data_IF_803936484988
#
_entry.id   IF_803936484988
#
_cell.length_a   1.000
_cell.length_b   1.000
_cell.length_c   1.000
_cell.angle_alpha   90.00
_cell.angle_beta   90.00
_cell.angle_gamma   90.00
#
_symmetry.space_group_name_H-M   'P 1'
#
loop_
_entity.id
_entity.type
_entity.pdbx_description
1 polymer ?
#
# COMPACT_ATOMS: atom_id res chain seq x y z
N UNK A 1 3.26 -1.28 36.00
CA UNK A 1 2.26 -2.82 36.89
C UNK A 1 1.95 -2.02 37.94
N UNK A 2 2.02 -1.45 38.42
CA UNK A 2 1.24 -0.86 39.91
C UNK A 2 -0.08 -0.20 39.43
N UNK A 3 0.31 0.66 38.26
CA UNK A 3 -1.44 1.14 37.61
C UNK A 3 -2.17 0.18 37.39
N UNK A 4 -1.66 -1.22 36.82
CA UNK A 4 -2.70 -2.17 36.46
C UNK A 4 -3.49 -2.82 37.62
N UNK A 5 -2.63 -2.55 38.70
CA UNK A 5 -3.35 -3.69 40.31
C UNK A 5 -4.18 -2.78 40.85
N UNK A 6 -4.31 -1.06 40.36
CA UNK A 6 -4.85 -0.54 40.83
C UNK A 6 -6.40 -0.47 40.20
N UNK A 7 -6.36 -0.51 38.95
CA UNK A 7 -7.78 -0.88 38.15
C UNK A 7 -8.37 -2.42 38.43
N UNK A 8 -7.94 -2.89 38.44
CA UNK A 8 -8.51 -4.50 38.78
C UNK A 8 -8.98 -4.57 40.09
N UNK A 9 -8.97 -3.62 41.56
CA UNK A 9 -9.08 -3.85 42.40
C UNK A 9 -10.44 -2.77 42.99
N UNK A 10 -10.78 -2.07 41.75
CA UNK A 10 -11.91 -0.98 42.12
C UNK A 10 -13.27 -1.61 41.38
N UNK A 11 -13.19 -2.92 41.45
CA UNK A 11 -14.44 -3.55 40.73
C UNK A 11 -15.43 -3.70 42.39
N UNK A 12 -16.51 -2.77 42.40
CA UNK A 12 -17.09 -2.77 43.65
C UNK A 12 -17.76 -1.29 43.62
N UNK A 13 -17.72 -0.21 42.67
CA UNK A 13 -18.48 0.93 43.19
C UNK A 13 -19.55 1.47 42.08
N UNK A 14 -20.36 0.97 41.77
CA UNK A 14 -21.00 1.79 41.01
C UNK A 14 -21.48 3.10 41.43
N UNK A 15 -20.69 4.12 40.79
CA UNK A 15 -21.33 5.61 40.71
C UNK A 15 -22.39 5.56 40.06
N UNK A 16 -23.97 5.70 40.45
CA UNK A 16 -24.87 5.90 39.23
C UNK A 16 -24.58 7.04 38.23
N UNK A 17 -24.85 6.63 36.79
CA UNK A 17 -25.17 7.64 35.58
C UNK A 17 -25.60 8.51 36.32
N UNK A 18 -25.16 9.55 36.49
CA UNK A 18 -25.32 11.45 36.39
C UNK A 18 -24.63 11.84 35.52
N UNK A 19 -24.94 12.18 34.39
CA UNK A 19 -24.20 12.81 32.81
C UNK A 19 -23.33 14.09 33.45
N UNK A 20 -22.18 13.97 33.97
CA UNK A 20 -21.07 14.77 34.05
C UNK A 20 -20.77 14.71 32.64
N UNK A 21 -20.56 16.12 32.45
CA UNK A 21 -20.16 16.79 31.08
C UNK A 21 -18.21 16.57 31.13
N UNK A 22 -18.25 16.05 29.89
CA UNK A 22 -16.74 15.76 29.76
C UNK A 22 -16.15 17.07 30.13
N UNK A 23 -16.41 18.01 30.33
CA UNK A 23 -15.45 19.25 31.07
C UNK A 23 -15.11 18.66 32.39
N UNK A 24 -16.55 18.18 32.95
CA UNK A 24 -16.25 17.62 34.20
C UNK A 24 -15.31 16.45 35.30
N UNK A 25 -14.73 15.93 33.75
CA UNK A 25 -14.35 14.84 34.39
C UNK A 25 -12.77 15.56 33.81
N UNK A 26 -12.80 16.26 33.54
CA UNK A 26 -10.97 16.68 32.44
C UNK A 26 -10.92 17.90 34.43
N UNK A 27 -11.97 18.66 34.68
CA UNK A 27 -11.44 19.29 36.02
C UNK A 27 -11.61 18.16 37.15
N UNK A 28 -12.26 17.12 37.24
CA UNK A 28 -11.79 16.26 38.36
C UNK A 28 -10.42 15.46 38.36
N UNK A 29 -10.04 15.03 36.99
CA UNK A 29 -8.90 14.43 37.31
C UNK A 29 -7.64 15.33 37.56
N UNK A 30 -7.58 17.00 36.96
CA UNK A 30 -7.10 18.34 37.50
C UNK A 30 -6.92 18.77 38.98
N UNK A 31 -7.95 18.16 39.30
CA UNK A 31 -8.27 18.36 40.67
C UNK A 31 -6.84 17.43 41.63
N UNK A 32 -7.28 16.13 41.61
CA UNK A 32 -6.71 15.23 42.07
C UNK A 32 -4.91 15.50 41.38
N UNK A 33 -4.78 15.52 40.56
CA UNK A 33 -2.91 15.53 40.03
C UNK A 33 -2.65 16.42 41.14
N UNK A 34 -3.31 18.09 41.05
CA UNK A 34 -2.45 18.88 41.51
C UNK A 34 -2.32 19.19 42.80
N UNK A 35 -3.33 18.46 43.63
CA UNK A 35 -3.70 18.24 44.85
C UNK A 35 -2.58 17.58 45.51
N UNK A 36 -2.02 16.71 44.58
CA UNK A 36 -0.69 15.89 45.18
C UNK A 36 0.72 16.78 45.09
N UNK A 37 0.41 17.72 44.04
CA UNK A 37 1.79 18.51 43.73
C UNK A 37 1.54 19.88 44.91
N UNK A 38 0.29 20.33 45.31
CA UNK A 38 0.14 21.03 46.03
C UNK A 38 0.59 20.94 47.79
N UNK A 39 0.08 19.57 47.77
CA UNK A 39 0.95 18.79 49.47
C UNK A 39 2.38 18.98 49.18
N UNK A 40 2.59 18.42 48.15
CA UNK A 40 4.26 17.73 48.48
C UNK A 40 4.99 19.60 48.47
N UNK A 41 4.67 20.59 47.75
CA UNK A 41 4.97 22.10 47.64
C UNK A 41 4.61 22.62 48.47
N UNK A 42 3.56 22.68 49.63
CA UNK A 42 3.12 23.06 51.04
C UNK A 42 4.22 22.57 51.75
N UNK A 43 4.69 20.66 51.79
CA UNK A 43 5.43 20.39 53.11
C UNK A 43 6.80 21.04 52.85
N UNK A 44 7.00 21.10 51.82
CA UNK A 44 8.66 21.55 51.38
C UNK A 44 8.59 23.39 52.06
N UNK A 45 7.83 24.37 51.38
CA UNK A 45 7.56 25.25 51.92
C UNK A 45 8.31 25.47 53.47
N UNK A 46 7.02 24.51 54.13
CA UNK A 46 7.33 24.56 55.40
C UNK A 46 8.15 24.04 56.41
N UNK A 47 9.15 23.00 55.50
CA UNK A 47 10.29 22.63 55.74
C UNK A 47 11.92 23.81 56.01
N UNK A 48 11.15 24.77 54.14
CA UNK A 48 12.25 25.77 54.03
C UNK A 48 12.06 26.93 55.44
N UNK A 49 10.95 26.65 55.42
CA UNK A 49 10.75 28.45 56.94
C UNK A 49 11.27 27.53 57.89
N UNK A 50 11.01 26.20 58.22
CA UNK A 50 10.98 26.18 59.89
C UNK A 50 12.21 25.69 60.05
N UNK A 51 12.73 24.79 59.26
CA UNK A 51 14.42 24.46 59.44
C UNK A 51 15.40 25.80 60.06
N UNK A 52 15.31 26.90 59.30
CA UNK A 52 16.24 28.04 59.66
C UNK A 52 16.01 28.50 61.07
N UNK A 53 14.52 28.27 61.55
CA UNK A 53 13.94 29.03 62.39
C UNK A 53 14.24 28.32 63.72
N UNK A 54 14.61 26.61 63.66
CA UNK A 54 14.56 25.89 64.48
C UNK A 54 16.29 25.75 64.48
N UNK A 55 16.63 26.02 63.68
CA UNK A 55 18.51 26.42 63.94
C UNK A 55 19.23 27.37 64.83
N UNK A 56 18.24 28.53 64.36
CA UNK A 56 18.23 29.82 64.86
C UNK A 56 18.28 29.52 66.45
N UNK A 57 17.38 29.21 67.02
CA UNK A 57 16.68 28.56 67.95
C UNK A 57 17.69 27.64 68.96
N UNK A 58 17.99 26.22 68.10
CA UNK A 58 18.90 25.41 68.79
C UNK A 58 20.43 26.11 69.21
N UNK A 59 20.74 27.01 68.09
CA UNK A 59 22.06 28.12 67.98
C UNK A 59 22.01 28.34 69.71
N UNK A 60 20.98 29.78 69.62
CA UNK A 60 20.54 29.96 70.61
C UNK A 60 20.50 29.71 72.01
N UNK A 61 19.77 28.17 72.19
CA UNK A 61 19.94 27.38 73.37
C UNK A 61 21.56 26.82 73.55
N UNK A 62 22.22 26.41 72.39
CA UNK A 62 23.40 26.10 72.69
C UNK A 62 24.24 26.92 73.44
N UNK A 63 24.41 28.55 73.11
CA UNK A 63 24.97 29.17 73.67
C UNK A 63 24.60 29.61 74.84
N UNK A 64 23.39 29.39 75.16
CA UNK A 64 23.02 29.37 76.81
C UNK A 64 23.84 28.30 77.31
N UNK A 65 24.39 27.35 77.18
CA UNK A 65 25.06 26.20 78.11
C UNK A 65 23.37 25.06 77.55
N UNK A 66 22.31 25.23 77.34
CA UNK A 66 21.18 24.47 77.31
C UNK A 66 21.29 23.36 75.76
N UNK A 67 20.09 22.47 75.35
CA UNK A 67 20.53 21.37 74.25
C UNK A 67 22.30 20.64 74.05
N UNK A 68 22.57 20.57 74.95
CA UNK A 68 24.05 19.95 74.62
C UNK A 68 25.32 20.97 74.80
N UNK A 69 25.13 22.16 75.07
CA UNK A 69 26.36 23.18 75.44
C UNK A 69 27.02 23.06 76.75
N UNK A 70 26.25 22.45 77.90
CA UNK A 70 26.89 22.03 79.21
C UNK A 70 27.38 21.19 79.08
N UNK A 71 28.63 20.95 78.80
CA UNK A 71 29.72 19.34 78.22
C UNK A 71 30.01 18.28 79.59
N UNK A 72 29.25 18.47 80.56
CA UNK A 72 28.52 17.36 81.85
C UNK A 72 27.63 16.50 81.40
N UNK A 73 27.72 15.40 81.07
CA UNK A 73 26.65 14.78 80.80
C UNK A 73 26.31 14.14 82.06
N UNK A 74 24.97 14.40 82.76
CA UNK A 74 24.17 13.59 83.31
C UNK A 74 23.96 12.04 83.25
N UNK A 75 24.58 11.48 83.63
CA UNK A 75 24.27 9.68 83.71
C UNK A 75 22.65 9.35 84.16
N UNK A 76 21.93 9.53 82.86
CA UNK A 76 20.52 8.85 83.09
C UNK A 76 20.23 7.22 83.36
N UNK A 77 19.25 6.64 83.75
CA UNK A 77 18.42 5.57 83.98
C UNK A 77 19.00 4.43 83.16
N UNK A 78 18.65 4.74 81.66
CA UNK A 78 18.46 4.37 80.53
C UNK A 78 19.56 4.67 79.60
N UNK A 79 20.64 5.45 79.75
CA UNK A 79 21.17 6.40 78.88
C UNK A 79 21.90 5.51 77.80
N UNK A 80 22.15 4.17 78.19
CA UNK A 80 22.45 2.77 76.68
C UNK A 80 21.73 2.42 75.70
N UNK A 81 20.17 2.46 76.24
CA UNK A 81 19.15 2.18 75.52
C UNK A 81 18.88 3.10 74.06
N UNK A 82 19.24 4.26 75.10
CA UNK A 82 18.82 5.57 73.90
C UNK A 82 19.78 5.84 72.97
N UNK A 83 21.26 5.76 73.59
CA UNK A 83 22.21 6.05 72.63
C UNK A 83 22.46 4.99 71.75
N UNK A 84 21.94 3.75 71.63
CA UNK A 84 21.73 2.60 70.81
C UNK A 84 20.21 2.93 69.70
N UNK A 85 19.33 3.67 70.33
CA UNK A 85 18.62 4.26 69.38
C UNK A 85 18.90 5.59 68.44
N UNK A 86 19.30 6.31 69.46
CA UNK A 86 19.65 7.12 68.56
C UNK A 86 21.15 6.56 66.94
N UNK A 87 21.81 6.11 67.46
CA UNK A 87 22.88 5.23 66.70
C UNK A 87 22.53 4.64 65.74
N UNK A 88 21.29 3.66 66.14
CA UNK A 88 20.33 3.03 65.11
C UNK A 88 19.56 3.93 63.72
N UNK A 89 19.12 4.84 64.53
CA UNK A 89 18.38 5.87 63.69
C UNK A 89 19.02 6.68 63.04
N UNK A 90 20.65 7.42 63.23
CA UNK A 90 21.22 8.01 62.75
C UNK A 90 21.93 6.74 61.58
N UNK A 91 22.29 5.49 61.62
CA UNK A 91 22.81 4.96 60.51
C UNK A 91 21.53 4.88 59.73
N UNK A 92 20.35 4.42 59.80
CA UNK A 92 18.99 4.01 59.04
C UNK A 92 19.17 5.43 58.03
N UNK A 93 19.36 6.81 58.46
CA UNK A 93 18.92 8.05 57.65
C UNK A 93 19.97 8.47 56.96
N UNK A 94 21.34 7.93 57.59
CA UNK A 94 22.39 8.08 56.48
C UNK A 94 22.22 6.92 55.42
N UNK A 95 22.14 5.72 55.43
CA UNK A 95 21.80 4.74 54.32
C UNK A 95 20.63 5.40 53.21
N UNK A 96 19.55 6.16 53.97
CA UNK A 96 18.49 6.74 53.05
C UNK A 96 19.04 7.74 52.12
N UNK A 97 19.98 8.46 52.73
CA UNK A 97 20.51 9.82 52.10
C UNK A 97 21.45 9.08 51.76
N UNK A 98 22.09 8.10 51.35
CA UNK A 98 23.56 7.36 50.29
C UNK A 98 22.68 7.04 49.14
N UNK A 99 21.38 6.45 49.62
CA UNK A 99 20.49 6.50 48.04
C UNK A 99 20.07 7.14 47.47
N UNK A 100 19.26 8.10 48.05
CA UNK A 100 19.35 9.29 47.74
C UNK A 100 20.41 10.34 46.89
N UNK A 101 21.30 10.52 47.26
CA UNK A 101 22.45 10.69 46.48
C UNK A 101 22.61 10.24 45.62
N UNK A 102 22.93 8.83 45.60
CA UNK A 102 23.28 7.51 43.87
C UNK A 102 22.22 8.02 43.24
N UNK A 103 20.51 8.05 43.51
CA UNK A 103 19.62 8.33 42.34
C UNK A 103 19.77 9.44 42.01
N UNK A 104 19.78 10.52 42.80
CA UNK A 104 20.61 11.73 42.07
C UNK A 104 21.64 11.77 41.03
N UNK A 105 22.84 11.55 41.33
CA UNK A 105 23.70 11.03 40.60
C UNK A 105 23.92 10.64 38.99
N UNK A 106 22.68 9.01 39.61
CA UNK A 106 22.37 8.66 37.84
C UNK A 106 21.52 9.44 37.40
N UNK A 107 20.56 10.16 37.71
CA UNK A 107 19.42 10.88 37.18
C UNK A 107 20.10 12.18 36.57
N UNK A 108 21.22 12.78 37.29
CA UNK A 108 21.81 14.00 36.77
C UNK A 108 22.94 13.29 35.33
N UNK A 109 23.48 12.28 35.62
CA UNK A 109 24.00 11.72 34.34
C UNK A 109 23.05 11.45 32.83
N UNK A 110 21.72 10.68 33.33
CA UNK A 110 21.15 9.78 32.29
C UNK A 110 20.31 11.27 32.17
N UNK A 111 20.05 12.51 32.02
CA UNK A 111 20.04 13.56 31.52
C UNK A 111 20.38 14.04 30.15
N UNK A 112 21.88 14.45 30.54
CA UNK A 112 22.93 14.54 29.60
C UNK A 112 23.19 13.71 28.86
N UNK A 113 22.93 12.00 29.18
CA UNK A 113 22.56 11.17 28.03
C UNK A 113 21.63 11.01 27.03
N UNK A 114 20.42 11.56 27.53
CA UNK A 114 19.15 11.73 27.00
C UNK A 114 19.62 13.10 25.84
N UNK A 115 19.67 13.90 26.66
CA UNK A 115 19.91 15.55 25.83
C UNK A 115 20.81 14.59 24.48
N UNK A 116 21.82 14.06 24.31
CA UNK A 116 22.97 13.61 23.21
C UNK A 116 22.06 13.06 22.02
N UNK A 117 21.23 11.60 22.96
CA UNK A 117 20.14 11.06 22.34
C UNK A 117 19.71 11.32 21.39
N UNK A 118 18.47 12.69 22.12
CA UNK A 118 17.48 13.56 21.73
C UNK A 118 18.21 14.17 20.39
N UNK A 119 19.24 14.97 20.29
CA UNK A 119 20.00 15.39 19.05
C UNK A 119 20.16 14.43 17.78
N UNK A 120 20.85 13.13 18.39
CA UNK A 120 21.05 12.39 16.97
C UNK A 120 19.76 11.86 16.46
N UNK A 121 18.28 11.55 17.15
CA UNK A 121 17.01 11.39 17.15
C UNK A 121 16.72 12.22 15.81
N UNK A 122 16.65 13.60 16.37
CA UNK A 122 16.25 14.71 15.36
C UNK A 122 17.14 14.77 14.17
N UNK A 123 18.47 15.04 14.06
CA UNK A 123 19.09 14.76 13.30
C UNK A 123 18.94 13.90 12.13
N UNK A 124 18.67 12.08 12.88
CA UNK A 124 18.15 11.41 11.47
C UNK A 124 16.87 11.01 11.09
N UNK A 125 15.85 11.76 12.15
CA UNK A 125 14.52 12.11 11.30
C UNK A 125 14.66 13.52 10.12
N UNK A 126 15.37 13.85 11.06
CA UNK A 126 15.51 15.49 9.68
C UNK A 126 16.36 14.72 8.18
N UNK A 127 16.88 14.08 8.13
CA UNK A 127 18.00 13.55 7.25
C UNK A 127 16.87 12.22 6.82
N UNK A 128 16.08 11.54 7.31
CA UNK A 128 14.88 10.81 6.41
C UNK A 128 14.00 11.54 5.88
N UNK A 129 13.74 12.76 6.76
CA UNK A 129 12.65 13.66 6.34
C UNK A 129 12.94 14.09 4.42
N UNK A 130 14.41 14.73 4.48
CA UNK A 130 15.03 15.33 3.78
C UNK A 130 14.96 13.96 2.64
N UNK A 131 15.31 13.05 2.96
CA UNK A 131 15.52 11.73 1.75
C UNK A 131 14.21 11.23 1.35
N UNK A 132 13.13 11.18 2.11
CA UNK A 132 11.84 11.29 1.61
C UNK A 132 11.63 12.57 0.69
N UNK A 133 11.74 13.29 0.80
CA UNK A 133 11.15 14.99 0.10
C UNK A 133 11.93 15.00 -1.05
N UNK A 134 13.03 14.40 -1.10
CA UNK A 134 13.84 14.12 -2.21
C UNK A 134 13.76 12.67 -3.45
N UNK A 135 13.70 11.97 -2.53
CA UNK A 135 13.20 10.54 -3.68
C UNK A 135 11.94 10.47 -3.95
N UNK A 136 11.27 11.18 -3.04
CA UNK A 136 9.75 11.06 -3.74
C UNK A 136 9.11 11.98 -5.19
N UNK A 137 9.66 12.98 -5.65
CA UNK A 137 9.67 12.78 -6.98
C UNK A 137 10.35 12.77 -8.01
N UNK A 138 10.93 11.58 -7.68
CA UNK A 138 11.55 10.37 -8.84
C UNK A 138 10.64 9.26 -9.27
N UNK A 139 10.19 8.76 -8.15
CA UNK A 139 9.21 7.52 -7.73
C UNK A 139 7.94 7.87 -8.53
N UNK A 140 7.32 9.63 -8.24
CA UNK A 140 6.21 9.90 -9.07
C UNK A 140 6.79 9.78 -10.54
N UNK A 141 7.82 10.57 -10.71
CA UNK A 141 8.24 10.16 -12.17
C UNK A 141 8.37 8.88 -12.84
N UNK A 142 9.06 8.22 -12.36
CA UNK A 142 8.81 6.59 -12.53
C UNK A 142 7.65 6.02 -12.59
N UNK A 143 6.80 6.04 -12.16
CA UNK A 143 5.41 6.31 -12.48
C UNK A 143 4.60 6.49 -13.63
N UNK A 144 4.96 7.69 -13.37
CA UNK A 144 4.16 8.23 -14.44
C UNK A 144 4.72 8.28 -16.13
N UNK A 145 6.23 7.72 -16.00
CA UNK A 145 6.32 7.34 -17.33
C UNK A 145 6.30 5.53 -17.41
N UNK A 146 5.95 4.67 -16.82
CA UNK A 146 5.43 3.66 -16.86
C UNK A 146 3.88 3.44 -17.29
N UNK A 147 2.98 4.43 -16.60
CA UNK A 147 1.62 4.93 -16.77
C UNK A 147 1.41 5.30 -18.41
N UNK A 148 2.34 6.07 -19.02
CA UNK A 148 2.59 7.04 -20.43
C UNK A 148 3.04 6.00 -21.05
N UNK A 149 4.03 4.87 -20.96
CA UNK A 149 3.96 4.18 -21.64
C UNK A 149 3.08 2.71 -21.70
N UNK A 150 2.16 2.86 -20.95
CA UNK A 150 1.10 1.36 -20.97
C UNK A 150 0.24 1.82 -21.66
N UNK A 151 -0.35 3.62 -21.53
CA UNK A 151 -1.04 4.21 -22.55
C UNK A 151 -0.71 4.30 -24.00
N UNK A 152 0.40 4.51 -24.53
CA UNK A 152 0.69 4.74 -25.45
C UNK A 152 1.00 3.75 -25.84
N UNK A 153 0.92 2.45 -25.59
CA UNK A 153 1.11 1.07 -26.33
C UNK A 153 -0.82 0.77 -26.71
N UNK A 154 -1.61 1.33 -25.74
CA UNK A 154 -2.85 0.69 -25.66
C UNK A 154 -3.12 1.95 -26.59
N UNK A 155 -3.33 2.90 -26.80
CA UNK A 155 -3.19 3.97 -27.96
C UNK A 155 -3.12 3.35 -29.24
N UNK A 156 -1.69 2.93 -29.41
CA UNK A 156 -1.23 2.26 -30.64
C UNK A 156 -2.23 1.17 -31.11
N UNK A 157 -2.23 0.24 -29.91
CA UNK A 157 -3.57 -0.85 -30.68
C UNK A 157 -4.82 -0.79 -30.90
N UNK A 158 -5.36 0.63 -30.65
CA UNK A 158 -6.54 0.59 -30.68
C UNK A 158 -6.50 1.62 -32.36
N UNK A 159 -5.60 2.25 -32.43
CA UNK A 159 -5.07 2.71 -33.73
C UNK A 159 -4.67 1.62 -34.49
N UNK A 160 -4.60 0.54 -34.26
CA UNK A 160 -4.19 -0.56 -35.22
C UNK A 160 -5.58 -1.43 -34.92
N UNK A 161 -6.78 -1.23 -34.71
CA UNK A 161 -7.57 -2.33 -34.17
C UNK A 161 -8.11 -3.18 -35.39
N UNK A 162 -8.27 -2.54 -36.98
CA UNK A 162 -8.31 -3.28 -37.96
C UNK A 162 -7.19 -3.71 -38.17
N UNK A 163 -6.06 -3.80 -38.30
CA UNK A 163 -5.57 -5.46 -38.84
C UNK A 163 -5.02 -6.22 -37.25
N UNK A 164 -5.14 -5.54 -36.31
CA UNK A 164 -4.61 -6.57 -35.05
C UNK A 164 -6.26 -7.22 -34.67
N UNK A 165 -7.27 -7.29 -34.80
CA UNK A 165 -9.02 -7.76 -34.61
C UNK A 165 -8.90 -8.15 -35.43
N UNK A 166 -9.13 -7.22 -36.41
CA UNK A 166 -10.12 -7.77 -37.97
C UNK A 166 -8.39 -8.31 -39.07
N UNK A 167 -7.62 -8.19 -38.82
CA UNK A 167 -6.76 -9.27 -39.74
C UNK A 167 -7.15 -10.48 -39.12
N UNK A 168 -7.04 -10.62 -37.65
CA UNK A 168 -7.01 -12.03 -37.20
C UNK A 168 -8.33 -12.72 -37.60
N UNK A 169 -9.69 -11.80 -37.56
CA UNK A 169 -10.83 -12.45 -37.52
C UNK A 169 -10.84 -13.24 -39.34
N UNK A 170 -9.94 -12.25 -40.31
CA UNK A 170 -10.26 -12.64 -41.77
C UNK A 170 -9.21 -13.50 -41.69
N UNK A 171 -7.81 -13.91 -41.25
CA UNK A 171 -7.32 -15.00 -41.29
C UNK A 171 -7.70 -16.06 -40.50
N UNK A 172 -8.76 -16.44 -39.69
CA UNK A 172 -9.67 -17.46 -38.88
C UNK A 172 -10.30 -17.69 -39.87
N UNK A 173 -11.20 -17.16 -40.29
CA UNK A 173 -12.55 -17.18 -41.07
C UNK A 173 -11.84 -17.49 -42.89
N UNK A 174 -10.66 -17.15 -42.96
CA UNK A 174 -10.16 -17.35 -44.61
C UNK A 174 -9.98 -19.07 -44.65
N UNK A 175 -9.58 -19.60 -43.86
CA UNK A 175 -9.84 -21.68 -43.70
C UNK A 175 -11.33 -21.58 -44.09
N UNK A 176 -12.22 -21.50 -43.96
CA UNK A 176 -13.53 -21.50 -44.39
C UNK A 176 -14.07 -21.35 -45.14
N UNK A 177 -13.78 -19.86 -45.17
CA UNK A 177 -14.70 -18.65 -46.27
C UNK A 177 -14.14 -18.75 -47.31
N UNK A 178 -12.76 -19.41 -47.84
CA UNK A 178 -12.18 -19.00 -49.13
C UNK A 178 -12.67 -20.60 -49.85
N UNK A 179 -12.32 -21.57 -49.52
CA UNK A 179 -12.47 -22.65 -49.98
C UNK A 179 -14.18 -22.70 -50.11
N UNK A 180 -15.07 -22.40 -49.41
CA UNK A 180 -16.68 -22.43 -49.76
C UNK A 180 -16.60 -21.32 -50.79
N UNK A 181 -16.34 -20.33 -51.21
CA UNK A 181 -16.00 -19.32 -51.94
C UNK A 181 -15.81 -19.78 -53.35
N UNK A 182 -14.41 -20.61 -53.57
CA UNK A 182 -14.36 -21.65 -54.52
C UNK A 182 -14.75 -22.57 -54.78
N UNK A 183 -15.52 -23.30 -54.31
CA UNK A 183 -16.39 -24.31 -54.19
C UNK A 183 -17.56 -23.84 -54.85
N UNK A 184 -18.40 -22.78 -54.61
CA UNK A 184 -19.29 -21.85 -55.76
C UNK A 184 -18.84 -21.29 -56.65
N UNK A 185 -17.39 -20.73 -56.69
CA UNK A 185 -17.55 -20.56 -58.33
C UNK A 185 -17.11 -21.47 -58.90
N UNK A 186 -16.87 -22.91 -58.50
CA UNK A 186 -16.10 -24.44 -59.80
C UNK A 186 -18.09 -24.46 -60.00
N UNK A 187 -18.58 -24.57 -59.09
CA UNK A 187 -19.80 -24.79 -59.79
C UNK A 187 -20.83 -23.79 -60.57
N UNK A 188 -20.35 -23.01 -60.45
CA UNK A 188 -20.65 -21.98 -61.13
C UNK A 188 -20.33 -22.09 -62.40
N UNK A 189 -18.99 -22.22 -63.33
CA UNK A 189 -18.70 -22.87 -64.04
C UNK A 189 -19.27 -24.11 -64.92
N UNK A 190 -19.03 -24.83 -63.54
CA UNK A 190 -20.01 -26.08 -64.19
C UNK A 190 -20.85 -26.23 -64.91
N UNK A 191 -21.97 -24.96 -64.31
CA UNK A 191 -22.90 -24.88 -64.86
C UNK A 191 -23.23 -23.54 -66.19
N UNK A 192 -22.19 -23.58 -66.77
CA UNK A 192 -22.32 -22.97 -67.58
C UNK A 192 -21.61 -23.99 -68.45
N UNK A 193 -20.70 -24.72 -68.08
CA UNK A 193 -19.89 -25.91 -68.88
C UNK A 193 -21.49 -27.06 -69.35
N UNK A 194 -22.69 -27.17 -68.22
CA UNK A 194 -23.22 -27.99 -68.51
C UNK A 194 -24.54 -27.24 -69.34
N UNK A 195 -25.14 -25.77 -69.22
CA UNK A 195 -25.43 -25.49 -70.22
C UNK A 195 -24.99 -25.20 -72.02
N UNK A 196 -23.94 -25.21 -71.96
CA UNK A 196 -23.07 -25.20 -73.55
C UNK A 196 -23.23 -26.75 -74.05
N UNK A 197 -23.28 -27.76 -73.09
CA UNK A 197 -23.57 -28.75 -73.21
C UNK A 197 -24.38 -29.24 -73.75
N UNK A 198 -25.67 -28.77 -73.15
CA UNK A 198 -27.12 -29.13 -73.44
C UNK A 198 -27.76 -28.35 -74.82
N UNK A 199 -26.97 -26.89 -74.73
CA UNK A 199 -27.38 -26.45 -75.94
C UNK A 199 -26.79 -27.33 -77.57
N UNK A 200 -25.49 -27.58 -77.59
CA UNK A 200 -24.79 -28.74 -78.31
C UNK A 200 -25.96 -30.10 -78.65
N UNK A 201 -26.47 -30.65 -77.15
CA UNK A 201 -27.16 -31.77 -77.68
C UNK A 201 -28.56 -31.64 -78.16
N UNK A 202 -29.22 -30.42 -78.00
CA UNK A 202 -30.62 -29.92 -78.19
C UNK A 202 -30.48 -29.70 -79.73
N UNK A 203 -29.53 -29.13 -80.47
CA UNK A 203 -28.91 -28.92 -81.85
C UNK A 203 -28.58 -29.79 -82.43
N UNK A 204 -27.78 -30.76 -81.53
CA UNK A 204 -27.34 -32.09 -82.25
C UNK A 204 -28.65 -32.96 -82.76
N UNK A 205 -29.78 -32.96 -82.07
CA UNK A 205 -31.21 -33.41 -81.82
C UNK A 205 -31.95 -33.32 -82.95
N UNK A 206 -32.28 -31.98 -83.36
CA UNK A 206 -32.61 -31.23 -84.04
C UNK A 206 -32.36 -31.26 -85.41
N UNK A 207 -30.71 -31.28 -85.84
CA UNK A 207 -30.45 -32.12 -87.00
C UNK A 207 -30.27 -33.24 -87.10
N UNK A 208 -29.99 -34.20 -86.23
CA UNK A 208 -30.47 -35.45 -86.20
C UNK A 208 -31.82 -35.99 -86.94
N UNK A 209 -32.96 -35.18 -86.00
CA UNK A 209 -34.49 -35.57 -86.31
C UNK A 209 -35.00 -34.79 -87.68
N UNK A 210 -34.42 -34.06 -88.33
CA UNK A 210 -34.58 -33.42 -89.46
C UNK A 210 -33.85 -34.08 -90.70
N UNK A 211 -32.62 -34.77 -90.13
CA UNK A 211 -32.07 -35.59 -90.84
C UNK A 211 -32.64 -36.69 -91.21
N UNK A 212 -33.22 -37.46 -90.10
CA UNK A 212 -33.87 -38.90 -90.44
C UNK A 212 -35.34 -38.96 -91.29
N UNK A 213 -36.16 -37.34 -90.52
CA UNK A 213 -37.27 -37.25 -91.96
C UNK A 213 -36.94 -36.71 -93.02
N UNK A 214 -36.00 -36.39 -93.71
CA UNK A 214 -35.34 -36.47 -94.88
C UNK A 214 -34.88 -37.63 -95.62
N UNK A 215 -33.94 -37.78 -94.97
CA UNK A 215 -33.48 -39.88 -95.11
C UNK A 215 -35.42 -40.76 -95.44
N UNK A 216 -36.15 -40.93 -94.80
CA UNK A 216 -37.15 -41.75 -94.45
C UNK A 216 -38.03 -41.14 -95.90
N UNK A 217 -38.45 -39.58 -96.06
CA UNK A 217 -38.72 -39.46 -97.39
C UNK A 217 -38.19 -39.82 -98.47
N UNK A 218 -36.87 -39.28 -98.54
CA UNK A 218 -36.04 -39.89 -99.76
C UNK A 218 -35.93 -41.47 -99.76
N UNK A 219 -35.74 -42.20 -98.97
CA UNK A 219 -36.20 -43.76 -98.77
C UNK A 219 -37.29 -44.06 -99.35
N UNK A 220 -38.50 -43.74 -98.69
CA UNK A 220 -39.54 -43.68 -99.47
C UNK A 220 -40.40 -43.50 -100.44
N UNK A 221 -39.88 -42.60 -101.00
CA UNK A 221 -39.76 -41.78 -102.31
C UNK A 221 -39.08 -43.23 -103.23
N UNK A 222 -38.00 -43.12 -103.00
CA UNK A 222 -37.44 -44.68 -103.73
C UNK A 222 -38.03 -46.28 -103.96
N UNK A 223 -38.10 -46.03 -102.55
CA UNK A 223 -39.40 -47.67 -102.41
C UNK A 223 -40.31 -47.41 -103.69
N UNK A 224 -40.92 -46.53 -103.65
CA UNK A 224 -42.11 -45.70 -104.41
C UNK A 224 -42.09 -46.00 -105.77
N UNK A 225 -41.08 -45.67 -106.09
CA UNK A 225 -40.16 -45.80 -107.65
C UNK A 225 -40.30 -46.75 -108.12
N UNK A 226 -38.90 -47.52 -107.15
CA UNK A 226 -38.87 -48.99 -107.50
C UNK A 226 -39.98 -49.65 -107.57
N UNK A 227 -41.06 -49.66 -106.73
CA UNK A 227 -42.15 -50.30 -106.54
C UNK A 227 -42.89 -50.32 -107.72
N UNK A 228 -43.09 -49.20 -108.70
CA UNK A 228 -43.56 -48.85 -109.72
C UNK A 228 -42.64 -49.06 -110.93
N UNK A 229 -41.56 -49.02 -111.00
CA UNK A 229 -40.73 -50.06 -111.78
C UNK A 229 -41.27 -51.42 -112.02
N UNK A 230 -40.82 -51.95 -110.67
CA UNK A 230 -41.31 -53.45 -110.75
C UNK A 230 -42.70 -53.52 -110.71
N UNK A 231 -43.49 -53.09 -111.24
CA UNK A 231 -44.98 -53.22 -111.90
C UNK A 231 -45.46 -53.40 -113.43
N UNK A 232 -43.97 -52.52 -113.84
CA UNK A 232 -43.82 -52.94 -115.35
C UNK A 232 -44.42 -54.10 -116.07
N UNK A 233 -44.98 -54.21 -117.41
CA UNK A 233 -45.43 -55.40 -117.82
C UNK A 233 -44.38 -56.07 -118.41
N UNK A 234 -42.84 -55.65 -118.67
CA UNK A 234 -42.02 -56.17 -119.11
C UNK A 234 -41.53 -57.55 -117.70
N UNK A 235 -41.81 -56.79 -116.20
CA UNK A 235 -41.24 -57.63 -115.43
C UNK A 235 -42.34 -58.84 -114.79
N UNK A 236 -43.41 -59.29 -116.17
CA UNK A 236 -43.99 -60.64 -115.36
C UNK A 236 -43.72 -61.07 -117.20
N UNK A 237 -43.11 -61.00 -117.86
CA UNK A 237 -42.28 -61.68 -119.19
C UNK A 237 -41.55 -62.50 -118.83
N UNK A 238 -41.34 -63.77 -119.26
CA UNK A 238 -40.56 -64.83 -119.41
C UNK A 238 -39.09 -64.65 -118.59
N UNK A 239 -38.21 -65.02 -119.10
CA UNK A 239 -37.19 -65.60 -117.75
C UNK A 239 -36.19 -64.34 -116.45
N UNK A 240 -36.87 -63.31 -116.89
CA UNK A 240 -36.48 -61.97 -116.00
C UNK A 240 -37.92 -62.05 -114.85
N UNK A 241 -38.88 -62.84 -114.69
CA UNK A 241 -39.58 -62.95 -113.72
C UNK A 241 -39.08 -62.52 -112.41
N UNK A 242 -38.94 -64.24 -112.16
CA UNK A 242 -37.91 -64.60 -111.27
C UNK A 242 -37.10 -63.24 -110.21
N UNK A 243 -36.00 -62.61 -110.88
CA UNK A 243 -35.53 -61.50 -110.17
C UNK A 243 -36.33 -60.70 -110.05
N UNK A 244 -37.07 -59.96 -110.77
CA UNK A 244 -38.28 -59.08 -110.01
C UNK A 244 -38.79 -59.16 -108.66
N UNK A 245 -39.38 -60.69 -108.92
CA UNK A 245 -39.94 -61.13 -107.50
C UNK A 245 -39.40 -60.84 -106.23
N UNK A 246 -38.07 -61.39 -106.51
CA UNK A 246 -36.85 -61.07 -105.15
C UNK A 246 -36.45 -59.68 -105.22
N UNK A 247 -35.95 -59.33 -105.86
CA UNK A 247 -36.66 -57.65 -105.82
C UNK A 247 -37.55 -57.04 -105.14
N UNK A 248 -39.04 -57.26 -105.08
CA UNK A 248 -39.73 -56.83 -104.63
C UNK A 248 -40.43 -57.55 -103.23
N UNK A 249 -40.01 -58.36 -103.21
CA UNK A 249 -39.31 -59.01 -101.99
C UNK A 249 -38.54 -58.59 -100.63
N UNK A 250 -37.22 -58.17 -101.28
CA UNK A 250 -36.92 -57.24 -100.05
C UNK A 250 -37.13 -55.95 -100.06
N UNK A 251 -38.08 -54.88 -100.89
CA UNK A 251 -38.31 -53.63 -100.77
C UNK A 251 -39.00 -53.06 -99.79
N UNK A 252 -39.98 -53.97 -99.11
CA UNK A 252 -40.14 -53.42 -97.12
C UNK A 252 -38.57 -53.32 -96.81
N UNK A 253 -37.81 -54.00 -96.48
CA UNK A 253 -36.48 -53.90 -95.77
C UNK A 253 -36.22 -52.63 -96.27
N UNK A 254 -36.28 -52.23 -97.31
CA UNK A 254 -35.71 -50.71 -97.47
C UNK A 254 -36.50 -49.79 -96.76
N UNK A 255 -36.32 -49.16 -95.43
CA UNK A 255 -36.59 -48.54 -94.59
C UNK A 255 -35.33 -47.88 -93.21
N UNK A 256 -36.01 -47.16 -92.44
CA UNK A 256 -34.77 -46.56 -91.29
C UNK A 256 -35.68 -47.61 -90.04
N UNK A 257 -34.61 -48.31 -89.26
CA UNK A 257 -35.26 -49.23 -88.38
C UNK A 257 -34.87 -48.64 -86.98
N UNK A 258 -33.88 -47.27 -86.92
CA UNK A 258 -33.81 -46.33 -85.89
C UNK A 258 -34.85 -45.02 -85.72
N UNK A 259 -35.35 -45.44 -84.58
CA UNK A 259 -36.40 -44.56 -84.04
C UNK A 259 -35.91 -43.71 -82.86
N UNK A 260 -35.78 -42.23 -83.40
CA UNK A 260 -35.15 -41.09 -82.44
C UNK A 260 -36.05 -40.19 -82.07
N UNK A 261 -37.26 -40.72 -82.21
CA UNK A 261 -38.18 -39.86 -81.65
C UNK A 261 -38.37 -39.93 -80.34
N UNK A 262 -37.87 -41.56 -79.75
CA UNK A 262 -37.79 -41.45 -78.40
C UNK A 262 -36.62 -40.99 -77.90
N UNK A 263 -36.17 -40.49 -78.18
CA UNK A 263 -35.03 -39.77 -77.33
C UNK A 263 -35.30 -38.62 -77.10
N UNK A 264 -35.04 -38.58 -75.12
CA UNK A 264 -35.32 -37.57 -74.57
C UNK A 264 -35.42 -36.27 -74.96
N UNK A 265 -36.64 -34.91 -74.60
CA UNK A 265 -36.26 -33.95 -74.86
C UNK A 265 -35.72 -32.79 -73.49
N UNK A 266 -34.34 -32.54 -74.01
CA UNK A 266 -33.50 -31.53 -73.16
C UNK A 266 -34.01 -29.95 -72.48
N UNK A 267 -35.13 -29.65 -73.47
CA UNK A 267 -35.52 -28.25 -73.39
C UNK A 267 -36.15 -28.01 -71.75
N UNK A 268 -36.72 -29.00 -71.01
CA UNK A 268 -37.03 -28.54 -69.89
C UNK A 268 -35.68 -28.29 -68.47
N UNK A 269 -34.60 -29.29 -68.67
CA UNK A 269 -33.27 -29.08 -68.62
C UNK A 269 -32.60 -27.97 -68.34
N UNK A 270 -32.72 -27.85 -70.24
CA UNK A 270 -31.71 -25.83 -70.36
C UNK A 270 -32.66 -24.94 -69.70
N UNK A 271 -34.11 -25.14 -69.57
CA UNK A 271 -35.00 -23.78 -69.19
C UNK A 271 -34.57 -23.75 -67.41
N UNK A 272 -34.51 -25.40 -67.19
CA UNK A 272 -33.78 -24.95 -65.38
C UNK A 272 -32.49 -24.25 -65.34
N UNK A 273 -31.70 -24.58 -66.49
CA UNK A 273 -30.21 -24.17 -66.31
C UNK A 273 -30.53 -23.33 -66.41
N UNK A 274 -31.13 -22.54 -67.34
CA UNK A 274 -31.05 -21.19 -67.92
C UNK A 274 -31.83 -20.04 -66.96
N UNK A 275 -32.92 -20.46 -66.15
CA UNK A 275 -33.51 -20.26 -64.83
C UNK A 275 -32.66 -19.48 -63.93
N UNK A 276 -31.58 -20.64 -63.16
CA UNK A 276 -30.48 -20.85 -62.59
C UNK A 276 -29.33 -19.48 -62.66
N UNK A 277 -29.38 -19.96 -64.04
CA UNK A 277 -27.94 -19.13 -64.64
C UNK A 277 -28.18 -17.59 -64.69
N UNK A 278 -30.07 -17.41 -64.51
CA UNK A 278 -30.03 -15.81 -64.27
C UNK A 278 -29.26 -15.14 -63.35
N UNK A 279 -29.15 -15.99 -62.03
CA UNK A 279 -28.47 -15.06 -61.22
C UNK A 279 -26.97 -15.46 -61.81
N UNK A 280 -26.32 -14.53 -61.24
CA UNK A 280 -24.67 -14.46 -61.94
C UNK A 280 -24.30 -14.55 -60.54
N UNK A 281 -23.75 -16.18 -60.60
CA UNK A 281 -23.08 -16.74 -59.36
C UNK A 281 -22.10 -16.24 -58.95
N UNK A 282 -21.32 -15.99 -60.35
CA UNK A 282 -19.66 -15.52 -60.21
C UNK A 282 -19.91 -14.01 -59.59
N UNK A 283 -20.23 -13.26 -60.27
CA UNK A 283 -20.78 -12.03 -59.55
C UNK A 283 -20.92 -11.58 -58.09
N UNK A 284 -21.95 -12.65 -57.64
CA UNK A 284 -22.16 -12.99 -56.06
C UNK A 284 -21.15 -13.29 -55.42
N UNK A 285 -19.94 -14.47 -55.90
CA UNK A 285 -19.02 -14.64 -55.51
C UNK A 285 -17.96 -13.78 -55.13
N UNK A 286 -17.74 -13.04 -56.37
CA UNK A 286 -16.87 -11.94 -56.18
C UNK A 286 -17.43 -10.92 -55.31
N UNK A 287 -18.48 -10.60 -54.89
CA UNK A 287 -18.65 -9.88 -54.13
C UNK A 287 -18.28 -10.41 -52.80
N UNK A 288 -18.65 -11.20 -52.50
CA UNK A 288 -18.35 -12.10 -51.19
C UNK A 288 -16.83 -12.38 -50.98
N UNK A 289 -16.33 -12.21 -51.81
CA UNK A 289 -14.53 -12.28 -52.01
C UNK A 289 -13.94 -10.46 -51.31
N UNK A 290 -14.45 -9.96 -52.36
CA UNK A 290 -14.72 -8.36 -51.59
C UNK A 290 -15.44 -7.92 -50.30
N UNK A 291 -16.32 -8.51 -50.13
CA UNK A 291 -16.61 -8.07 -48.36
C UNK A 291 -15.95 -9.00 -47.49
N UNK A 292 -15.70 -9.81 -47.71
CA UNK A 292 -14.50 -10.88 -46.78
C UNK A 292 -13.36 -10.28 -46.76
N UNK A 293 -12.79 -9.75 -47.42
CA UNK A 293 -11.64 -9.09 -47.63
C UNK A 293 -11.48 -8.08 -47.03
N UNK A 294 -12.71 -6.86 -46.87
CA UNK A 294 -13.18 -5.61 -46.05
C UNK A 294 -13.42 -5.79 -44.81
N UNK A 295 -13.01 -7.23 -44.03
CA UNK A 295 -13.47 -7.13 -42.99
C UNK A 295 -11.91 -6.73 -41.74
N UNK A 296 -11.40 -6.42 -41.98
CA UNK A 296 -9.91 -5.31 -41.27
C UNK A 296 -10.85 -3.83 -41.25
N UNK A 297 -11.36 -3.54 -42.12
CA UNK A 297 -11.88 -2.13 -42.54
C UNK A 297 -13.23 -1.99 -41.87
N UNK A 298 -14.06 -2.54 -41.78
CA UNK A 298 -15.47 -3.04 -41.14
C UNK A 298 -15.24 -3.01 -39.82
N UNK A 299 -14.35 -3.73 -39.12
CA UNK A 299 -13.81 -4.06 -37.89
C UNK A 299 -13.51 -2.53 -37.63
N UNK A 300 -12.91 -1.47 -37.85
CA UNK A 300 -12.09 -0.40 -37.94
C UNK A 300 -13.70 0.89 -37.51
N UNK A 301 -14.10 0.38 -38.10
CA UNK A 301 -15.65 1.29 -38.95
C UNK A 301 -16.34 1.06 -37.29
N UNK A 302 -16.46 -0.24 -37.55
CA UNK A 302 -17.76 -0.62 -36.08
C UNK A 302 -17.18 -0.08 -35.12
N UNK A 303 -15.72 -0.55 -34.67
CA UNK A 303 -15.39 0.18 -33.32
C UNK A 303 -15.15 1.55 -32.61
N UNK A 304 -14.78 2.24 -34.39
CA UNK A 304 -14.66 3.76 -34.07
C UNK A 304 -15.29 4.38 -32.69
N UNK A 305 -16.75 4.17 -31.90
CA UNK A 305 -17.31 5.09 -31.17
C UNK A 305 -16.46 4.42 -29.56
N UNK A 306 -16.12 3.05 -29.50
CA UNK A 306 -15.16 2.60 -28.67
C UNK A 306 -14.22 3.69 -28.51
N UNK A 307 -13.52 3.13 -29.32
CA UNK A 307 -11.53 3.66 -30.05
C UNK A 307 -12.23 5.20 -29.20
N UNK A 308 -12.94 5.87 -29.84
CA UNK A 308 -13.35 7.29 -29.72
C UNK A 308 -13.09 7.67 -27.85
N UNK A 309 -14.48 6.90 -27.67
CA UNK A 309 -14.37 6.79 -26.35
C UNK A 309 -13.62 6.11 -25.64
N UNK A 310 -12.36 5.12 -25.66
CA UNK A 310 -11.46 5.27 -24.74
C UNK A 310 -10.57 6.16 -24.90
N UNK A 311 -9.99 6.39 -26.31
CA UNK A 311 -9.19 7.48 -26.31
C UNK A 311 -9.50 8.90 -25.72
N UNK A 312 -10.77 9.43 -25.41
CA UNK A 312 -10.86 10.61 -24.79
C UNK A 312 -10.58 10.13 -23.39
N UNK A 313 -11.09 9.33 -22.64
CA UNK A 313 -11.06 8.65 -21.09
C UNK A 313 -9.32 8.54 -21.39
N UNK A 314 -8.35 8.30 -22.03
CA UNK A 314 -6.98 8.26 -21.92
C UNK A 314 -6.64 9.89 -22.29
N UNK A 315 -7.47 10.75 -23.16
CA UNK A 315 -6.80 11.57 -23.12
C UNK A 315 -7.38 12.46 -21.45
N UNK A 316 -7.07 12.47 -20.36
CA UNK A 316 -7.10 12.74 -18.98
C UNK A 316 -5.55 13.27 -18.83
N UNK A 317 -5.15 14.09 -20.06
CA UNK A 317 -3.63 15.28 -19.99
C UNK A 317 -3.60 15.48 -18.47
N UNK A 318 -3.76 15.27 -17.62
CA UNK A 318 -3.58 15.69 -16.31
C UNK A 318 -2.91 15.07 -15.09
N UNK A 319 -3.41 13.69 -15.24
CA UNK A 319 -3.24 13.68 -13.38
C UNK A 319 -1.59 13.62 -13.29
N UNK A 320 -0.59 13.45 -13.72
CA UNK A 320 0.56 14.04 -13.55
C UNK A 320 1.09 15.27 -13.11
N UNK A 321 0.18 16.26 -14.36
CA UNK A 321 0.49 17.90 -13.96
C UNK A 321 -0.40 18.20 -13.00
N UNK A 322 -1.59 17.45 -12.53
CA UNK A 322 -2.57 18.01 -12.04
C UNK A 322 -2.05 18.29 -10.54
N UNK A 323 -0.57 17.66 -9.77
CA UNK A 323 -0.19 17.75 -8.51
C UNK A 323 1.03 18.15 -8.78
N UNK A 324 1.10 19.86 -8.39
CA UNK A 324 2.73 20.46 -8.68
C UNK A 324 3.37 19.66 -7.19
N UNK A 325 3.80 18.54 -7.38
CA UNK A 325 4.42 17.80 -6.15
C UNK A 325 5.60 17.85 -5.89
N UNK A 326 6.70 18.65 -7.03
CA UNK A 326 7.56 18.80 -7.26
C UNK A 326 7.79 20.36 -6.89
N UNK A 327 6.97 21.19 -6.77
CA UNK A 327 7.47 22.50 -6.33
C UNK A 327 6.82 22.28 -4.42
N UNK A 328 5.90 21.52 -4.49
CA UNK A 328 5.42 21.25 -3.37
C UNK A 328 6.65 21.17 -2.27
N UNK A 329 7.04 19.92 -2.66
CA UNK A 329 8.36 19.40 -1.85
C UNK A 329 9.74 20.20 -1.98
N UNK A 330 9.69 20.88 -2.89
CA UNK A 330 10.93 22.31 -2.78
C UNK A 330 10.87 22.98 -1.73
N UNK A 331 9.46 23.45 -1.55
CA UNK A 331 8.69 24.29 -0.44
C UNK A 331 9.26 23.51 0.64
N UNK A 332 8.91 21.89 0.88
CA UNK A 332 9.26 21.39 2.07
C UNK A 332 10.73 21.16 2.25
N UNK A 333 11.43 20.65 1.29
CA UNK A 333 12.91 20.78 1.64
C UNK A 333 13.56 21.41 2.05
N UNK A 334 12.48 23.07 1.81
CA UNK A 334 13.28 24.27 2.07
C UNK A 334 13.06 24.81 3.24
N UNK A 335 11.74 24.23 3.62
CA UNK A 335 11.47 24.68 4.56
C UNK A 335 12.26 23.65 6.13
N UNK A 336 12.15 22.39 5.91
CA UNK A 336 13.03 21.24 6.39
C UNK A 336 14.95 21.75 6.36
N UNK A 337 15.39 22.24 5.43
CA UNK A 337 16.52 23.36 5.65
C UNK A 337 17.03 24.01 6.59
N UNK A 338 15.80 25.05 6.73
CA UNK A 338 15.76 26.52 7.50
C UNK A 338 15.44 25.91 9.01
N UNK A 339 14.22 24.98 9.24
CA UNK A 339 14.49 24.46 10.67
C UNK A 339 15.14 23.61 10.98
N UNK A 340 16.03 22.71 10.24
CA UNK A 340 17.21 21.88 10.76
C UNK A 340 18.32 23.11 11.10
N UNK A 341 18.50 24.27 10.34
CA UNK A 341 19.81 25.04 10.23
C UNK A 341 19.37 25.84 12.05
N UNK A 342 18.40 26.15 12.22
CA UNK A 342 17.66 26.66 13.29
C UNK A 342 17.72 26.32 14.38
N UNK A 343 17.15 24.76 14.40
CA UNK A 343 17.92 23.92 15.40
C UNK A 343 19.16 23.94 15.43
N UNK A 344 20.19 23.48 15.08
CA UNK A 344 21.38 23.45 14.56
C UNK A 344 22.13 24.20 15.51
N UNK A 345 21.34 25.76 15.66
CA UNK A 345 22.24 26.78 15.72
C UNK A 345 22.03 27.36 16.98
N UNK A 346 21.26 26.24 17.82
CA UNK A 346 20.55 26.19 19.28
C UNK A 346 21.39 25.07 20.33
N UNK A 347 22.25 23.93 19.18
CA UNK A 347 23.13 22.75 20.17
C UNK A 347 24.25 23.60 20.54
N UNK A 348 25.13 24.41 20.25
CA UNK A 348 26.26 24.84 21.13
C UNK A 348 25.61 25.44 22.28
N UNK A 349 24.28 26.06 22.60
CA UNK A 349 23.44 26.78 23.96
C UNK A 349 23.10 25.47 24.52
N UNK A 350 23.27 24.62 24.28
CA UNK A 350 22.19 23.57 25.09
C UNK A 350 23.10 22.59 25.49
N UNK A 351 24.28 22.33 24.77
CA UNK A 351 25.75 22.30 25.44
C UNK A 351 26.04 22.91 26.38
N UNK A 352 26.60 24.02 26.36
CA UNK A 352 26.75 25.22 27.66
C UNK A 352 25.78 24.88 28.57
N UNK A 353 24.27 24.84 28.23
CA UNK A 353 23.51 24.86 29.49
C UNK A 353 23.64 23.74 29.99
N UNK A 354 23.56 22.06 29.67
CA UNK A 354 23.87 20.91 30.22
C UNK A 354 25.09 21.16 30.91
N UNK A 355 26.41 21.49 30.54
CA UNK A 355 27.69 21.78 31.60
C UNK A 355 27.65 22.79 32.41
N UNK A 356 26.66 23.78 32.78
CA UNK A 356 26.02 24.56 33.58
C UNK A 356 25.28 23.09 34.77
N UNK A 357 24.54 22.62 34.14
CA UNK A 357 23.66 22.83 34.73
C UNK A 357 24.40 20.96 35.43
N UNK A 358 24.97 20.28 34.90
CA UNK A 358 25.91 18.98 35.07
C UNK A 358 26.79 19.45 36.45
N UNK A 359 28.12 20.56 36.20
CA UNK A 359 28.51 20.90 37.04
C UNK A 359 27.74 21.55 38.71
N UNK A 360 26.78 22.33 38.77
CA UNK A 360 25.79 22.67 39.21
C UNK A 360 24.57 21.81 40.00
N UNK A 361 24.47 20.30 39.80
CA UNK A 361 23.54 19.52 40.55
C UNK A 361 25.41 18.61 41.05
N UNK A 362 26.53 18.62 40.12
CA UNK A 362 27.51 18.00 41.14
C UNK A 362 27.76 18.85 42.30
N UNK A 363 28.14 20.10 42.12
CA UNK A 363 28.02 21.23 43.49
C UNK A 363 27.52 20.94 44.52
N UNK A 364 25.86 20.64 44.14
CA UNK A 364 24.93 20.54 45.20
C UNK A 364 25.11 18.95 45.88
N UNK A 365 25.35 18.11 45.11
CA UNK A 365 25.87 16.33 45.42
C UNK A 365 26.86 16.37 46.63
N UNK A 366 28.06 17.53 45.89
CA UNK A 366 29.38 17.57 47.36
C UNK A 366 29.33 17.52 48.75
N UNK A 367 27.90 18.94 48.61
CA UNK A 367 27.55 19.40 49.75
C UNK A 367 27.04 17.89 50.69
N UNK A 368 26.22 17.18 49.99
CA UNK A 368 25.59 16.33 50.83
C UNK A 368 26.56 15.15 50.85
N UNK A 369 28.05 14.80 50.17
CA UNK A 369 28.29 14.32 50.43
C UNK A 369 29.74 14.04 51.51
N UNK A 370 29.82 15.70 52.06
CA UNK A 370 30.19 16.32 52.49
C UNK A 370 29.84 16.05 53.95
N UNK A 371 28.39 15.94 54.27
CA UNK A 371 27.58 16.11 55.41
C UNK A 371 27.40 14.60 55.99
N UNK A 372 27.43 13.50 54.76
CA UNK A 372 27.54 11.99 55.35
C UNK A 372 29.02 11.75 55.39
N UNK A 373 29.88 12.18 54.76
CA UNK A 373 31.32 11.82 55.82
C UNK A 373 31.55 12.51 57.05
N UNK A 374 30.97 13.58 57.49
CA UNK A 374 30.79 13.55 59.00
C UNK A 374 30.21 12.74 60.02
N UNK A 375 28.83 12.77 59.02
CA UNK A 375 28.01 11.06 59.95
C UNK A 375 28.66 9.98 60.11
N UNK A 376 29.63 9.46 59.11
CA UNK A 376 30.12 8.00 58.68
C UNK A 376 31.69 7.97 59.40
N UNK A 377 32.13 9.22 59.11
CA UNK A 377 33.17 9.59 60.05
C UNK A 377 33.02 9.38 61.82
N UNK A 378 31.27 10.36 62.16
CA UNK A 378 31.58 10.80 63.86
C UNK A 378 30.90 8.96 63.81
N UNK A 379 30.02 8.67 63.53
CA UNK A 379 29.85 6.99 63.88
C UNK A 379 30.74 6.22 63.72
N UNK A 380 31.73 6.42 62.90
CA UNK A 380 33.00 5.11 63.22
C UNK A 380 33.90 5.61 64.38
N UNK A 381 34.08 7.09 64.52
CA UNK A 381 35.03 7.53 65.67
C UNK A 381 34.35 6.79 67.13
N UNK A 382 32.80 7.65 67.23
CA UNK A 382 32.00 7.54 68.08
C UNK A 382 31.67 6.03 68.61
N UNK A 383 31.72 4.72 67.68
CA UNK A 383 31.49 3.50 67.64
C UNK A 383 33.21 2.83 68.25
N UNK A 384 33.45 3.30 67.85
CA UNK A 384 35.49 2.29 67.90
C UNK A 384 36.00 3.27 68.99
N UNK A 385 35.95 4.30 69.17
CA UNK A 385 35.97 4.79 70.37
C UNK A 385 35.72 5.05 71.41
N UNK A 386 34.60 4.11 71.35
CA UNK A 386 33.45 3.50 72.63
C UNK A 386 33.84 2.68 73.53
N UNK A 387 34.29 3.40 75.09
CA UNK A 387 34.96 2.25 76.12
C UNK A 387 33.61 2.48 77.12
N UNK A 388 33.07 1.43 77.89
CA UNK A 388 32.16 1.29 79.11
C UNK A 388 32.41 1.99 80.16
N UNK A 389 33.80 1.87 80.77
CA UNK A 389 34.27 2.07 81.46
C UNK A 389 35.15 3.78 81.94
N UNK A 390 34.99 4.41 81.35
CA UNK A 390 35.32 5.74 80.87
C UNK A 390 34.14 6.59 81.57
N UNK A 391 34.27 7.68 82.17
CA UNK A 391 33.32 9.14 82.47
C UNK A 391 33.04 9.71 81.33
N UNK A 392 32.01 10.21 81.63
CA UNK A 392 31.85 11.56 80.32
C UNK A 392 32.88 12.70 79.84
N UNK A 393 33.70 13.11 81.52
CA UNK A 393 35.01 13.97 81.38
C UNK A 393 36.19 12.97 81.46
N UNK A 394 36.40 12.02 81.23
CA UNK A 394 37.43 11.21 80.64
C UNK A 394 37.45 10.39 79.65
N UNK A 395 36.87 10.67 78.54
CA UNK A 395 36.64 9.83 77.20
C UNK A 395 38.03 10.28 76.43
N UNK A 396 38.38 8.75 75.67
CA UNK A 396 39.58 9.15 74.54
C UNK A 396 39.20 9.81 73.44
N UNK A 397 40.62 10.36 73.09
CA UNK A 397 40.52 11.35 71.81
C UNK A 397 39.98 11.06 70.53
N UNK A 398 40.06 9.75 70.31
CA UNK A 398 38.72 9.38 69.33
C UNK A 398 37.04 9.51 69.25
N UNK A 399 36.80 9.58 70.73
CA UNK A 399 35.65 9.55 70.81
C UNK A 399 35.12 10.93 70.93
N UNK A 400 35.73 12.04 71.95
CA UNK A 400 35.30 13.48 71.22
C UNK A 400 35.22 13.68 70.08
N UNK A 401 36.38 13.23 69.43
CA UNK A 401 36.47 13.63 67.51
C UNK A 401 35.18 12.93 67.14
N UNK A 402 34.63 12.11 67.63
CA UNK A 402 33.85 11.38 66.56
C UNK A 402 32.42 12.75 67.16
N UNK A 403 32.04 13.04 68.39
CA UNK A 403 30.99 13.73 68.86
C UNK A 403 31.50 15.29 68.06
N UNK A 404 32.53 15.92 68.12
CA UNK A 404 32.89 17.00 67.23
C UNK A 404 32.17 16.82 65.83
N UNK A 405 32.59 15.70 65.09
CA UNK A 405 32.17 15.32 63.74
C UNK A 405 30.41 15.40 63.57
N UNK A 406 30.11 14.59 64.27
CA UNK A 406 28.57 14.85 64.39
C UNK A 406 27.86 15.98 64.70
N UNK A 407 28.54 17.03 65.86
CA UNK A 407 28.17 17.86 65.77
C UNK A 407 28.58 19.20 64.35
N UNK A 408 29.46 19.05 63.43
CA UNK A 408 29.52 19.82 62.18
C UNK A 408 28.59 18.80 61.44
N UNK A 409 28.62 18.08 61.21
CA UNK A 409 27.43 17.60 59.98
C UNK A 409 26.20 17.85 60.69
N UNK A 410 25.94 18.33 62.09
CA UNK A 410 24.38 18.57 62.47
C UNK A 410 24.29 20.33 61.84
N UNK A 411 25.45 20.37 61.97
CA UNK A 411 25.49 22.21 61.62
C UNK A 411 25.07 22.49 60.38
N UNK A 412 26.55 21.48 59.07
CA UNK A 412 26.29 22.13 58.10
C UNK A 412 25.02 21.36 57.63
N UNK A 413 23.78 20.50 57.98
CA UNK A 413 22.74 20.18 57.86
C UNK A 413 22.11 21.44 57.88
N UNK A 414 21.66 22.06 58.96
CA UNK A 414 21.04 23.54 59.30
C UNK A 414 21.26 24.33 58.33
N UNK A 415 22.76 24.76 58.00
CA UNK A 415 22.88 25.85 57.03
C UNK A 415 22.62 25.29 55.29
N UNK A 416 22.79 24.20 55.42
CA UNK A 416 22.41 23.89 53.37
C UNK A 416 21.21 23.27 53.02
N UNK A 417 20.55 22.69 54.23
CA UNK A 417 19.09 21.85 54.39
C UNK A 417 18.15 22.52 53.70
N UNK A 418 17.92 23.67 54.42
CA UNK A 418 16.55 24.55 53.52
C UNK A 418 17.02 24.89 52.52
N UNK A 419 18.19 25.53 52.25
CA UNK A 419 18.73 25.75 50.57
C UNK A 419 18.00 24.42 49.39
N UNK A 420 19.13 23.65 50.29
CA UNK A 420 18.84 22.08 49.65
C UNK A 420 17.26 21.78 48.99
N UNK A 421 16.43 22.14 49.99
CA UNK A 421 14.60 21.76 49.88
C UNK A 421 14.34 22.85 49.39
N UNK A 422 14.49 24.49 49.49
CA UNK A 422 13.85 25.40 48.41
C UNK A 422 14.09 24.72 47.06
N UNK A 423 15.49 24.52 46.42
CA UNK A 423 15.48 24.30 45.22
C UNK A 423 15.19 23.00 44.90
N UNK A 424 14.76 21.83 45.33
CA UNK A 424 14.54 20.25 45.52
C UNK A 424 12.46 20.65 45.13
N UNK A 425 12.39 21.85 45.92
CA UNK A 425 10.49 22.23 45.94
C UNK A 425 10.24 22.90 44.41
N UNK A 426 11.46 23.88 44.01
CA UNK A 426 10.70 24.40 43.26
C UNK A 426 11.28 23.56 41.81
N UNK A 427 12.15 23.24 41.59
CA UNK A 427 12.28 22.13 40.66
C UNK A 427 11.42 21.09 40.53
N UNK A 428 10.38 20.59 41.30
CA UNK A 428 9.42 19.46 41.63
C UNK A 428 8.34 20.33 40.83
N UNK A 429 7.74 21.31 41.76
CA UNK A 429 7.01 22.28 41.40
C UNK A 429 6.63 21.77 39.68
N UNK A 430 7.93 22.74 39.11
CA UNK A 430 8.32 23.32 37.74
C UNK A 430 8.35 22.15 36.98
N UNK A 431 9.35 20.93 37.35
CA UNK A 431 9.00 19.88 36.32
C UNK A 431 8.27 18.97 36.68
N UNK A 432 7.63 18.85 37.54
CA UNK A 432 6.08 17.77 37.59
C UNK A 432 5.14 18.44 36.67
N UNK A 433 4.87 19.71 36.89
CA UNK A 433 3.74 20.43 36.16
C UNK A 433 4.54 20.23 34.38
N UNK A 434 5.40 20.29 34.41
CA UNK A 434 5.93 20.34 32.69
C UNK A 434 5.60 19.03 32.01
N UNK A 435 5.82 17.69 33.43
CA UNK A 435 6.18 16.64 32.56
C UNK A 435 4.19 16.21 32.42
N UNK A 436 3.45 16.71 33.59
CA UNK A 436 1.94 16.43 33.41
C UNK A 436 1.27 17.07 32.35
N UNK A 437 1.40 18.25 32.04
CA UNK A 437 1.07 18.85 31.25
C UNK A 437 1.40 19.10 30.13
N UNK A 438 2.44 19.02 29.79
CA UNK A 438 3.08 18.78 28.44
C UNK A 438 3.92 17.75 27.68
N UNK A 439 4.53 17.25 28.58
CA UNK A 439 5.14 15.77 28.22
C UNK A 439 4.45 14.50 27.82
N UNK A 440 3.71 14.24 28.70
CA UNK A 440 2.72 12.97 28.46
C UNK A 440 1.59 13.58 27.91
N UNK A 441 0.85 14.36 27.30
CA UNK A 441 0.02 14.55 26.49
C UNK A 441 0.49 15.08 25.03
N UNK A 442 1.71 15.03 24.59
CA UNK A 442 3.01 14.91 23.45
C UNK A 442 3.08 13.74 23.41
N UNK A 443 3.61 12.63 24.47
CA UNK A 443 3.57 11.07 24.37
C UNK A 443 2.74 10.38 23.96
N UNK A 444 1.73 10.55 24.56
CA UNK A 444 0.27 10.20 24.11
C UNK A 444 -0.80 10.40 23.13
N UNK A 445 0.09 11.09 22.27
CA UNK A 445 -0.38 12.52 21.48
C UNK A 445 -1.77 12.73 21.24
N UNK A 446 -2.19 12.93 22.53
CA UNK A 446 -3.31 13.58 23.02
C UNK A 446 -3.12 15.10 22.33
N UNK A 447 -1.99 15.99 22.65
CA UNK A 447 -2.11 17.27 21.52
C UNK A 447 -2.25 17.06 20.22
N UNK A 448 -2.40 15.83 19.61
CA UNK A 448 -2.82 15.92 18.30
C UNK A 448 -3.62 15.84 18.24
N UNK A 449 -5.14 15.07 18.90
CA UNK A 449 -6.37 14.89 18.73
C UNK A 449 -6.95 15.89 18.73
N UNK A 450 -7.42 16.64 17.21
CA UNK A 450 -8.06 17.76 16.52
C UNK A 450 -9.81 16.82 17.75
#
# INVERSE_FOLDING_TARGET
>A
LIVRVIQQNMGGIKMEDNVLTPECWFTLQWIHYEAGFLLCTSIGMVFVVLTPIIATCFCMCRCCDNCGGEMHQRQRKNADCHRGFFTASLIATTIFIILGVFVAYAANHNISSQIRNTRRLINTNMRDLKTFANNTPAQIEYLTAQYTTAKNKVMSDLDNIGPLLGGRIHIHLEKEVVPALDGALRMAGAMRETKEALENVSSSLEILQEGIGKLQASLSEERSSLSNTLSDPACTNGAVSPTCNTIRSTLPQLGINADYSKLPNVGHALANINTVLRIDLSNIVQRGYASFNDTPKLVKEQTRNIVTGMKIGAEINGFSKMFPVEASLANFTNFLNERHRSIEAFYPQIDQMDFYRWIACVAVLCTIVLILAFNILGLLCGSCGYDKQATPTTRGCLSNTGGNLLMAGVGFSFIFSWALMAIVTTLFAVSGNTEKLICEPLANRQIFKV
#
